data_IF_515108492158
#
_entry.id   IF_515108492158
#
_cell.length_a   1.000
_cell.length_b   1.000
_cell.length_c   1.000
_cell.angle_alpha   90.00
_cell.angle_beta   90.00
_cell.angle_gamma   90.00
#
_symmetry.space_group_name_H-M   'P 1'
#
loop_
_entity.id
_entity.type
_entity.pdbx_description
1 polymer ?
#
# COMPACT_ATOMS: atom_id res chain seq x y z
N UNK A 1 -12.17 -2.50 -27.05
CA UNK A 1 -11.79 -1.37 -26.62
C UNK A 1 -11.79 -0.80 -25.27
N UNK A 2 -13.11 -1.48 -24.30
CA UNK A 2 -13.34 -0.93 -22.91
C UNK A 2 -11.48 -1.30 -21.87
N UNK A 3 -11.17 -2.63 -22.81
CA UNK A 3 -10.13 -3.65 -21.76
C UNK A 3 -8.80 -2.75 -22.31
N UNK A 4 -8.34 -2.53 -23.61
CA UNK A 4 -7.46 -1.90 -24.23
C UNK A 4 -7.05 -0.66 -23.31
N UNK A 5 -8.44 0.34 -23.31
CA UNK A 5 -8.41 1.41 -22.31
C UNK A 5 -7.98 1.38 -20.88
N UNK A 6 -8.25 0.17 -20.04
CA UNK A 6 -7.73 0.10 -18.85
C UNK A 6 -6.68 -0.75 -18.73
N UNK A 7 -6.12 -1.07 -19.67
CA UNK A 7 -4.72 -1.99 -19.51
C UNK A 7 -3.78 -0.52 -19.68
N UNK A 8 -3.97 0.86 -20.33
CA UNK A 8 -3.39 2.18 -20.28
C UNK A 8 -3.62 2.83 -19.13
N UNK A 9 -4.42 2.99 -18.45
CA UNK A 9 -4.56 3.43 -17.22
C UNK A 9 -4.37 2.87 -16.18
N UNK A 10 -3.86 1.48 -15.76
CA UNK A 10 -3.00 0.76 -15.42
C UNK A 10 -1.90 0.73 -15.33
N UNK A 11 -1.04 1.23 -16.74
CA UNK A 11 -0.10 1.28 -16.98
C UNK A 11 0.85 2.70 -16.56
N UNK A 12 -0.45 3.93 -17.10
CA UNK A 12 0.14 5.51 -15.84
C UNK A 12 0.16 5.21 -14.48
N UNK A 13 -0.97 4.06 -14.27
CA UNK A 13 -0.75 4.13 -12.33
C UNK A 13 0.58 3.41 -11.80
N UNK A 14 0.70 2.30 -12.72
CA UNK A 14 2.15 1.75 -12.28
C UNK A 14 3.42 3.20 -12.64
N UNK A 15 2.94 3.44 -13.61
CA UNK A 15 3.94 4.62 -13.27
C UNK A 15 4.14 5.60 -12.08
N UNK A 16 2.94 6.20 -12.08
CA UNK A 16 2.74 7.08 -10.89
C UNK A 16 3.38 6.40 -9.78
N UNK A 17 2.38 5.12 -9.56
CA UNK A 17 3.30 4.76 -8.01
C UNK A 17 5.12 4.69 -8.24
N UNK A 18 5.80 4.35 -9.27
CA UNK A 18 6.80 4.14 -9.15
C UNK A 18 7.75 5.48 -9.05
N UNK A 19 7.26 6.59 -9.67
CA UNK A 19 7.64 8.04 -9.66
C UNK A 19 7.13 8.84 -7.91
N UNK A 20 6.46 8.01 -7.17
CA UNK A 20 6.39 8.21 -6.28
C UNK A 20 6.95 7.49 -4.88
N UNK A 21 7.31 6.02 -5.72
CA UNK A 21 8.35 5.26 -4.93
C UNK A 21 10.02 5.55 -5.28
N UNK A 22 10.16 6.65 -5.95
CA UNK A 22 11.79 7.25 -6.23
C UNK A 22 11.72 8.16 -5.27
N UNK A 23 10.90 9.19 -4.36
CA UNK A 23 11.10 9.90 -3.45
C UNK A 23 11.80 9.12 -2.12
N UNK A 24 12.79 8.79 -2.26
CA UNK A 24 13.52 8.18 -0.69
C UNK A 24 13.68 9.11 -0.20
N UNK A 25 13.86 10.06 0.15
CA UNK A 25 13.57 10.93 1.47
C UNK A 25 12.58 11.29 2.25
N UNK A 26 11.65 11.52 1.37
CA UNK A 26 10.11 11.18 1.85
C UNK A 26 9.66 10.07 2.54
N UNK A 27 9.63 8.53 1.82
CA UNK A 27 9.54 7.52 2.97
C UNK A 27 10.40 7.11 4.08
N UNK A 28 11.86 7.30 3.82
CA UNK A 28 12.75 7.38 4.84
C UNK A 28 12.43 8.49 6.07
N UNK A 29 11.74 9.82 5.89
CA UNK A 29 11.28 10.30 7.42
C UNK A 29 9.49 10.37 7.16
N UNK A 30 9.05 9.85 6.50
CA UNK A 30 7.64 9.42 6.79
C UNK A 30 7.46 7.90 7.36
N UNK A 31 7.94 7.45 8.56
CA UNK A 31 7.64 6.26 9.03
C UNK A 31 6.74 6.35 9.81
N UNK A 32 5.80 7.23 10.13
CA UNK A 32 4.23 7.39 10.80
C UNK A 32 3.12 6.90 9.08
N UNK A 33 3.66 6.82 8.19
CA UNK A 33 2.66 6.57 7.05
C UNK A 33 2.67 5.57 6.85
N UNK A 34 2.40 4.03 7.80
CA UNK A 34 2.67 2.81 7.81
C UNK A 34 2.06 1.71 6.81
N UNK A 35 2.78 0.75 6.34
CA UNK A 35 2.28 -0.10 5.54
C UNK A 35 0.28 -0.32 5.99
N UNK A 36 0.14 -0.51 6.92
CA UNK A 36 -1.38 -1.15 7.36
C UNK A 36 -1.86 0.49 6.79
N UNK A 37 -1.60 1.68 7.05
CA UNK A 37 -2.49 2.93 6.77
C UNK A 37 -2.44 3.02 5.48
N UNK A 38 -2.05 2.75 4.22
CA UNK A 38 -2.29 2.83 2.87
C UNK A 38 -3.06 1.93 2.60
N UNK A 39 -2.83 0.25 3.15
CA UNK A 39 -3.97 -0.89 2.82
C UNK A 39 -5.07 -0.59 3.03
N UNK A 40 -5.33 0.17 4.72
CA UNK A 40 -6.32 0.28 5.34
C UNK A 40 -7.60 1.24 4.79
N UNK A 41 -6.55 2.61 3.88
CA UNK A 41 -7.13 2.90 2.78
C UNK A 41 -7.56 2.86 1.65
N UNK A 42 -6.60 2.39 0.55
CA UNK A 42 -7.37 1.40 -0.14
C UNK A 42 -9.01 0.69 -0.05
N UNK A 43 -8.93 -0.14 1.13
CA UNK A 43 -9.57 -1.04 1.57
C UNK A 43 -10.71 0.09 1.64
N UNK A 44 -11.00 1.63 2.33
CA UNK A 44 -11.95 2.28 3.01
C UNK A 44 -12.66 2.56 1.61
N UNK A 45 -11.21 3.10 0.47
CA UNK A 45 -12.29 3.38 -0.88
C UNK A 45 -12.48 3.05 -1.76
N UNK A 46 -12.68 1.83 -1.73
CA UNK A 46 -13.83 0.59 -2.06
C UNK A 46 -14.87 0.73 -1.61
N UNK A 47 -15.35 0.98 -0.62
CA UNK A 47 -16.60 1.57 0.18
C UNK A 47 -17.35 3.00 -0.06
N UNK A 48 -16.52 3.49 -0.85
CA UNK A 48 -17.34 4.66 -1.72
C UNK A 48 -17.77 4.45 -2.65
N UNK A 49 -19.57 4.91 -2.45
CA UNK A 49 -20.05 5.28 -3.36
C UNK A 49 -19.94 6.24 -4.70
N UNK A 50 -19.04 7.22 -4.31
CA UNK A 50 -18.60 8.26 -5.78
C UNK A 50 -17.38 9.07 -5.28
N UNK A 51 -16.76 9.25 -5.92
CA UNK A 51 -15.41 10.17 -6.06
C UNK A 51 -15.40 11.12 -4.96
N UNK A 52 -16.64 11.80 -4.78
CA UNK A 52 -16.32 12.86 -3.90
C UNK A 52 -15.99 12.65 -2.36
N UNK A 53 -16.68 11.38 -2.02
CA UNK A 53 -16.57 10.22 -0.58
C UNK A 53 -15.18 10.16 -0.65
N UNK A 54 -14.54 9.66 -1.94
CA UNK A 54 -13.37 9.14 -1.83
C UNK A 54 -12.24 10.15 -1.39
N UNK A 55 -12.59 11.20 -1.96
CA UNK A 55 -11.86 12.97 -2.02
C UNK A 55 -12.10 13.66 -0.22
N UNK A 56 -13.09 13.31 0.00
CA UNK A 56 -13.52 13.83 1.48
C UNK A 56 -12.95 12.79 2.70
N UNK A 57 -12.72 11.48 1.74
CA UNK A 57 -12.16 11.17 3.18
C UNK A 57 -10.12 10.87 3.00
N UNK A 58 -9.93 11.28 1.81
CA UNK A 58 -8.67 11.21 1.80
C UNK A 58 -8.38 12.85 2.53
N UNK A 59 -9.23 13.85 2.29
CA UNK A 59 -8.61 15.23 2.79
C UNK A 59 -9.11 14.87 4.22
N UNK A 60 -10.02 13.99 4.79
CA UNK A 60 -9.75 13.82 6.38
C UNK A 60 -8.38 13.75 6.81
N UNK A 61 -7.91 12.09 6.10
CA UNK A 61 -6.55 12.09 6.17
C UNK A 61 -5.53 12.65 6.19
N UNK A 62 -5.82 13.69 5.26
CA UNK A 62 -4.53 14.91 5.05
C UNK A 62 -4.46 15.98 6.33
N UNK A 63 -5.65 16.04 7.13
CA UNK A 63 -5.94 17.15 8.18
C UNK A 63 -5.97 16.47 9.11
N UNK A 64 -5.40 14.84 9.79
CA UNK A 64 -5.16 14.12 10.62
C UNK A 64 -3.35 14.40 11.04
N UNK A 65 -3.15 14.74 11.65
CA UNK A 65 -1.62 15.04 12.54
C UNK A 65 -1.28 13.47 12.76
N UNK A 66 -0.09 13.54 12.47
CA UNK A 66 1.12 12.06 13.28
C UNK A 66 0.67 10.91 12.27
N UNK A 67 -0.51 10.61 11.13
CA UNK A 67 -0.49 9.83 10.07
C UNK A 67 0.35 9.51 8.73
N UNK A 68 0.98 10.73 8.92
CA UNK A 68 1.91 10.53 7.87
C UNK A 68 1.79 10.97 6.33
N UNK A 69 -0.19 11.23 6.40
CA UNK A 69 -0.44 11.80 5.44
C UNK A 69 -0.67 13.26 5.06
N UNK A 70 -0.38 13.78 6.45
CA UNK A 70 -0.32 15.45 6.60
C UNK A 70 1.41 15.95 6.10
N UNK A 71 2.09 14.84 5.74
CA UNK A 71 3.49 15.17 5.09
C UNK A 71 3.72 15.64 4.31
N UNK A 72 4.65 16.93 3.88
CA UNK A 72 4.68 17.42 2.48
C UNK A 72 5.28 16.41 1.94
N UNK A 73 4.75 16.07 0.92
CA UNK A 73 4.94 15.42 0.04
C UNK A 73 6.21 15.96 -1.85
N UNK A 74 5.71 17.30 -1.99
CA UNK A 74 6.35 18.19 -2.93
C UNK A 74 6.17 19.31 -2.50
N UNK A 75 6.70 20.65 -3.07
CA UNK A 75 6.41 21.92 -3.57
C UNK A 75 5.06 22.40 -2.24
N UNK A 76 4.86 22.30 -1.80
CA UNK A 76 4.46 22.75 -0.75
C UNK A 76 2.91 22.33 -0.56
N UNK A 77 2.55 21.09 -0.98
CA UNK A 77 1.56 19.71 -0.80
C UNK A 77 1.85 19.09 -0.42
N UNK A 78 0.60 18.60 1.06
CA UNK A 78 1.10 16.97 1.56
C UNK A 78 0.61 15.95 1.08
N UNK A 79 1.35 14.85 1.52
CA UNK A 79 0.70 13.44 0.45
C UNK A 79 -0.80 13.29 0.40
N UNK A 80 -1.56 13.82 1.50
CA UNK A 80 -2.89 13.46 0.82
C UNK A 80 -3.32 14.50 0.34
N UNK A 81 -3.15 15.44 -0.21
CA UNK A 81 -3.40 16.22 -1.27
C UNK A 81 -2.63 15.65 -2.55
N UNK A 82 -1.42 15.88 -2.51
CA UNK A 82 -0.99 15.06 -3.73
C UNK A 82 -1.57 14.03 -4.24
N UNK A 83 -1.90 13.01 -3.44
CA UNK A 83 -2.62 11.54 -3.81
C UNK A 83 -3.89 12.22 -4.64
N UNK A 84 -4.86 12.89 -4.14
CA UNK A 84 -6.00 13.68 -4.22
C UNK A 84 -6.06 14.09 -5.79
N UNK A 85 -5.04 14.90 -6.27
CA UNK A 85 -4.44 15.90 -7.42
C UNK A 85 -4.62 14.42 -8.02
N UNK A 86 -3.32 12.89 -8.17
CA UNK A 86 -3.93 12.49 -8.85
C UNK A 86 -5.00 11.36 -9.16
N UNK A 87 -5.95 11.30 -7.94
CA UNK A 87 -7.32 10.47 -8.42
C UNK A 87 -7.99 11.47 -9.28
N UNK A 88 -8.02 13.11 -8.85
CA UNK A 88 -8.49 13.92 -9.45
C UNK A 88 -8.48 13.44 -11.16
N UNK A 89 -7.33 13.75 -11.72
CA UNK A 89 -6.18 13.25 -12.90
C UNK A 89 -6.48 11.93 -13.71
N UNK A 90 -6.41 10.73 -12.62
CA UNK A 90 -7.44 9.75 -12.84
C UNK A 90 -8.45 9.77 -13.36
N UNK A 91 -9.77 10.32 -12.73
CA UNK A 91 -10.65 10.72 -12.93
C UNK A 91 -11.32 11.33 -14.57
N UNK A 92 -10.77 12.37 -14.46
CA UNK A 92 -10.84 12.86 -15.77
C UNK A 92 -10.33 11.77 -17.20
N UNK A 93 -9.06 11.02 -16.78
CA UNK A 93 -8.88 10.34 -17.81
C UNK A 93 -9.22 9.29 -17.72
N UNK A 94 -10.87 8.66 -17.11
CA UNK A 94 -11.29 7.76 -17.24
C UNK A 94 -12.70 7.95 -17.87
N UNK A 95 -13.01 9.68 -17.98
CA UNK A 95 -14.22 10.49 -18.51
C UNK A 95 -13.34 10.85 -19.81
N UNK A 96 -12.92 10.69 -20.69
CA UNK A 96 -11.65 10.74 -21.61
C UNK A 96 -12.23 9.97 -22.48
N UNK A 97 -11.50 8.43 -21.97
CA UNK A 97 -11.44 6.96 -22.63
C UNK A 97 -12.99 6.54 -22.15
N UNK A 98 -14.06 6.95 -21.96
CA UNK A 98 -14.80 6.29 -21.66
C UNK A 98 -16.43 7.25 -22.05
N UNK A 99 -15.77 8.71 -22.88
CA UNK A 99 -16.69 9.13 -22.63
C UNK A 99 -17.79 9.17 -23.95
N UNK A 100 -17.20 8.05 -24.65
CA UNK A 100 -18.68 7.46 -25.99
C UNK A 100 -19.61 6.21 -25.84
N UNK A 101 -18.94 5.83 -24.09
CA UNK A 101 -19.89 4.80 -23.60
C UNK A 101 -21.02 5.17 -22.33
N UNK A 102 -21.64 5.90 -22.91
CA UNK A 102 -22.95 6.17 -21.39
C UNK A 102 -23.05 5.54 -20.64
N UNK A 103 -23.20 4.28 -20.83
CA UNK A 103 -23.95 3.05 -19.85
C UNK A 103 -22.45 2.15 -19.13
N UNK A 104 -21.29 3.11 -19.39
CA UNK A 104 -20.36 2.84 -18.10
C UNK A 104 -19.88 3.41 -16.82
N UNK A 105 -20.47 2.76 -16.16
CA UNK A 105 -19.94 3.26 -14.92
C UNK A 105 -18.54 3.68 -14.48
N UNK A 106 -18.45 5.14 -14.81
CA UNK A 106 -17.13 5.69 -14.35
C UNK A 106 -16.96 6.33 -12.88
N UNK A 107 -17.78 6.38 -12.28
CA UNK A 107 -17.55 6.95 -10.81
C UNK A 107 -16.88 5.53 -10.00
N UNK A 108 -17.59 4.06 -10.33
CA UNK A 108 -17.47 2.82 -9.91
C UNK A 108 -16.15 2.52 -10.50
N UNK A 109 -15.67 2.88 -11.73
CA UNK A 109 -14.21 2.26 -12.49
C UNK A 109 -13.11 3.15 -11.46
N UNK A 110 -13.17 4.60 -11.24
CA UNK A 110 -12.20 5.51 -10.93
C UNK A 110 -11.69 5.28 -9.45
N UNK A 111 -12.93 5.25 -8.56
CA UNK A 111 -13.14 4.36 -7.17
C UNK A 111 -12.32 2.79 -7.64
N UNK A 112 -12.46 1.78 -8.11
CA UNK A 112 -11.37 0.41 -8.31
C UNK A 112 -10.45 1.09 -8.62
N UNK A 113 -9.90 1.80 -9.34
CA UNK A 113 -8.51 2.30 -9.75
C UNK A 113 -7.65 3.04 -8.86
N UNK A 114 -8.41 3.91 -8.23
CA UNK A 114 -7.93 4.79 -6.93
C UNK A 114 -7.37 3.25 -5.60
N UNK A 115 -8.58 3.15 -5.40
CA UNK A 115 -7.82 1.85 -4.73
C UNK A 115 -6.66 0.67 -4.99
N UNK A 116 -6.57 0.50 -6.21
CA UNK A 116 -5.94 -0.04 -6.92
C UNK A 116 -4.41 0.28 -7.00
N UNK A 117 -4.50 2.06 -7.15
CA UNK A 117 -3.31 2.87 -7.37
C UNK A 117 -2.98 2.87 -6.07
N UNK A 118 -3.54 2.87 -4.68
CA UNK A 118 -2.98 3.10 -3.55
C UNK A 118 -2.53 1.41 -3.29
N UNK A 119 -2.94 0.09 -3.86
CA UNK A 119 -2.22 -1.01 -3.65
C UNK A 119 -0.88 -1.13 -3.84
N UNK A 120 -0.65 -0.14 -5.63
CA UNK A 120 0.76 -0.34 -6.21
C UNK A 120 2.01 0.19 -5.65
N UNK A 121 1.42 2.08 -4.95
CA UNK A 121 2.25 2.45 -3.63
C UNK A 121 2.84 1.83 -2.71
N UNK A 122 2.01 0.93 -1.91
CA UNK A 122 2.14 -0.07 -1.08
C UNK A 122 3.07 -1.27 -1.65
N UNK A 123 2.84 -1.68 -2.94
CA UNK A 123 3.52 -2.88 -3.26
C UNK A 123 5.35 -2.16 -3.41
N UNK A 124 5.14 -0.83 -4.67
CA UNK A 124 6.60 -0.39 -4.64
C UNK A 124 7.54 -0.09 -3.27
N UNK A 125 6.91 0.50 -2.32
CA UNK A 125 7.28 0.84 -1.06
C UNK A 125 7.64 -0.27 -0.10
N UNK A 126 6.53 -1.09 0.18
CA UNK A 126 6.27 -2.09 1.00
C UNK A 126 6.55 -3.87 0.57
N UNK A 127 6.25 -3.77 -0.83
CA UNK A 127 6.46 -5.46 -1.07
C UNK A 127 7.91 -5.23 -1.99
N UNK A 128 8.48 -4.50 -2.45
CA UNK A 128 9.82 -4.59 -3.12
C UNK A 128 11.39 -4.31 -1.85
N UNK A 129 11.32 -3.64 -1.23
CA UNK A 129 11.82 -3.23 -0.12
C UNK A 129 12.02 -3.97 0.59
N UNK A 130 10.99 -4.37 0.90
CA UNK A 130 11.54 -6.04 2.47
C UNK A 130 12.01 -6.97 1.72
N UNK A 131 11.96 -6.99 0.28
CA UNK A 131 12.68 -8.34 -0.46
C UNK A 131 14.58 -8.13 -0.32
N UNK A 132 14.70 -6.67 -1.23
CA UNK A 132 16.14 -6.29 -0.99
C UNK A 132 16.66 -6.38 0.24
N UNK A 133 15.99 -5.44 1.35
CA UNK A 133 16.63 -5.56 2.55
C UNK A 133 16.61 -7.34 3.28
N UNK A 134 15.80 -8.27 2.69
CA UNK A 134 16.05 -10.18 3.60
C UNK A 134 17.13 -10.33 2.81
N UNK A 135 17.74 -9.77 1.29
CA UNK A 135 18.57 -10.64 0.31
C UNK A 135 19.60 -10.17 0.88
N UNK A 136 19.91 -8.18 1.01
CA UNK A 136 21.78 -8.44 2.06
C UNK A 136 21.44 -8.44 3.21
N UNK A 137 20.54 -9.01 3.85
CA UNK A 137 20.89 -9.64 5.26
C UNK A 137 20.74 -11.18 5.54
N UNK A 138 21.22 -11.73 4.23
CA UNK A 138 21.94 -13.25 4.35
C UNK A 138 22.93 -12.85 4.32
N UNK A 139 23.92 -13.76 5.58
CA UNK A 139 24.84 -13.63 5.49
C UNK A 139 25.49 -15.08 4.99
N UNK A 140 26.27 -15.24 3.60
CA UNK A 140 26.74 -16.85 3.45
C UNK A 140 27.32 -17.50 4.43
N UNK A 141 26.72 -18.56 5.18
CA UNK A 141 27.33 -19.04 6.22
C UNK A 141 27.58 -20.73 5.52
N UNK A 142 28.05 -21.11 4.69
CA UNK A 142 28.41 -22.41 4.17
C UNK A 142 29.56 -22.53 4.77
N UNK A 143 29.46 -23.48 6.64
CA UNK A 143 30.38 -24.63 6.61
C UNK A 143 29.76 -24.10 8.06
N UNK A 144 28.95 -25.23 8.51
CA UNK A 144 29.22 -26.43 10.14
C UNK A 144 28.13 -27.61 9.20
N UNK A 145 29.42 -28.62 9.22
CA UNK A 145 29.16 -30.44 9.29
C UNK A 145 27.91 -30.59 10.98
N UNK A 146 27.29 -31.68 10.36
CA UNK A 146 25.90 -32.10 11.65
C UNK A 146 27.44 -33.21 12.70
N UNK A 147 26.92 -32.19 13.80
CA UNK A 147 27.75 -32.96 15.11
C UNK A 147 26.41 -33.60 16.06
N UNK A 148 27.16 -35.14 15.87
CA UNK A 148 25.75 -35.79 16.67
C UNK A 148 26.33 -35.85 18.23
N UNK A 149 25.39 -36.25 19.42
CA UNK A 149 25.57 -37.01 20.78
C UNK A 149 24.92 -35.58 21.62
N UNK A 150 24.62 -35.96 22.63
CA UNK A 150 23.74 -37.38 23.27
C UNK A 150 22.98 -37.22 24.14
N UNK A 151 22.73 -37.92 24.18
CA UNK A 151 21.39 -38.58 25.19
C UNK A 151 21.89 -38.04 26.73
N UNK A 152 20.32 -37.39 27.35
CA UNK A 152 20.55 -37.85 29.40
C UNK A 152 19.39 -37.50 29.61
N UNK A 153 18.36 -38.68 30.50
CA UNK A 153 17.31 -38.30 30.91
C UNK A 153 17.73 -37.94 32.22
N UNK A 154 16.14 -37.36 32.95
CA UNK A 154 15.94 -37.50 34.37
C UNK A 154 15.08 -36.00 34.16
N UNK A 155 13.80 -36.13 34.69
CA UNK A 155 12.80 -37.03 35.28
C UNK A 155 11.36 -36.67 35.64
N UNK A 156 10.39 -36.59 35.49
CA UNK A 156 9.12 -35.70 35.62
C UNK A 156 8.28 -36.90 36.46
N UNK A 157 8.23 -36.41 37.76
CA UNK A 157 7.12 -36.47 38.53
C UNK A 157 5.63 -35.84 38.64
N UNK A 158 4.71 -36.23 38.07
CA UNK A 158 3.46 -35.95 38.14
C UNK A 158 3.00 -35.66 39.60
N UNK A 159 2.35 -34.53 39.81
CA UNK A 159 1.57 -34.51 41.04
C UNK A 159 0.19 -33.54 40.33
N UNK A 160 -0.68 -34.40 40.23
CA UNK A 160 -1.77 -34.03 40.43
C UNK A 160 -2.79 -33.62 41.85
N UNK A 161 -3.17 -32.46 42.00
CA UNK A 161 -4.38 -32.21 42.62
C UNK A 161 -5.18 -31.23 42.38
N UNK A 162 -6.40 -32.03 42.58
CA UNK A 162 -7.76 -31.39 42.36
C UNK A 162 -8.11 -30.66 43.62
N UNK A 163 -8.53 -28.86 43.77
CA UNK A 163 -9.26 -28.48 44.89
C UNK A 163 -10.71 -28.43 44.16
N UNK A 164 -12.13 -28.96 44.93
CA UNK A 164 -13.45 -28.50 45.09
C UNK A 164 -13.31 -27.34 45.93
#
# INVERSE_FOLDING_TARGET
MKEEARKEIIKMLVQWADEIGENKNFWKQNRELGKTNIRTTATAILQASCYDEVKLFLEYKGSRKNTGWDKPFNNNTTFANYIINKIEDLRKKVDEKYKEDPTFDKEKEVIELAARFLGYIYWKIYGLVNQKENEERQPQNSNQSPQMKGTNYQGRSDSRQSRS
#
